data_IF_684219922707
#
_entry.id   IF_684219922707
#
_cell.length_a   1.000
_cell.length_b   1.000
_cell.length_c   1.000
_cell.angle_alpha   90.00
_cell.angle_beta   90.00
_cell.angle_gamma   90.00
#
_symmetry.space_group_name_H-M   'P 1'
#
loop_
_entity.id
_entity.type
_entity.pdbx_description
1 polymer ?
#
# COMPACT_ATOMS: atom_id res chain seq x y z
N UNK A 1 0.35 1.43 12.71
CA UNK A 1 -0.97 1.47 12.65
C UNK A 1 -1.85 2.03 11.68
N UNK A 2 -1.61 3.31 11.21
CA UNK A 2 -2.35 3.76 10.17
C UNK A 2 -2.18 3.53 8.65
N UNK A 3 -0.99 3.28 8.47
CA UNK A 3 -0.75 2.63 7.21
C UNK A 3 -1.17 0.99 7.34
N UNK A 4 -1.35 0.59 8.46
CA UNK A 4 -2.16 -0.78 8.03
C UNK A 4 -3.31 -0.62 7.68
N UNK A 5 -3.96 0.39 8.75
CA UNK A 5 -5.36 0.41 8.48
C UNK A 5 -6.02 0.78 7.39
N UNK A 6 -5.51 1.48 6.86
CA UNK A 6 -5.21 2.16 5.05
C UNK A 6 -5.20 1.03 4.58
N UNK A 7 -3.89 -0.24 4.53
CA UNK A 7 -3.92 -1.02 3.58
C UNK A 7 -4.97 -2.14 3.64
N UNK A 8 -6.12 -2.29 4.64
CA UNK A 8 -7.18 -3.39 5.13
C UNK A 8 -7.88 -2.85 3.91
N UNK A 9 -8.55 -0.92 4.16
CA UNK A 9 -9.44 -0.76 3.45
C UNK A 9 -9.39 -0.79 2.35
N UNK A 10 -7.93 -0.78 1.69
CA UNK A 10 -7.74 -0.56 0.28
C UNK A 10 -7.57 -1.98 -0.41
N UNK A 11 -7.26 -3.31 0.12
CA UNK A 11 -7.64 -4.68 0.18
C UNK A 11 -9.32 -4.49 -0.07
N UNK A 12 -9.90 -3.92 0.88
CA UNK A 12 -11.85 -4.02 0.59
C UNK A 12 -12.24 -3.53 -0.48
N UNK A 13 -11.33 -2.30 -0.70
CA UNK A 13 -12.00 -1.42 -1.79
C UNK A 13 -11.69 -2.00 -2.72
N UNK A 14 -10.68 -2.83 -3.28
CA UNK A 14 -10.12 -3.48 -4.07
C UNK A 14 -10.90 -4.62 -4.36
N UNK A 15 -11.20 -5.39 -3.66
CA UNK A 15 -12.07 -6.91 -3.43
C UNK A 15 -13.26 -6.40 -4.51
N UNK A 16 -14.44 -5.21 -3.31
CA UNK A 16 -15.62 -4.62 -4.04
C UNK A 16 -15.51 -3.83 -5.58
N UNK A 17 -14.11 -3.99 -5.88
CA UNK A 17 -13.86 -3.49 -7.14
C UNK A 17 -13.88 -4.17 -8.27
N UNK A 18 -13.03 -5.35 -7.91
CA UNK A 18 -13.49 -6.68 -8.72
C UNK A 18 -14.69 -7.28 -8.31
N UNK A 19 -15.23 -7.75 -7.73
CA UNK A 19 -16.61 -8.22 -7.56
C UNK A 19 -17.55 -7.44 -8.17
N UNK A 20 -17.89 -6.19 -8.20
CA UNK A 20 -18.65 -5.27 -9.05
C UNK A 20 -18.62 -5.85 -10.83
N UNK A 21 -17.69 -5.65 -10.97
CA UNK A 21 -16.74 -5.90 -12.59
C UNK A 21 -17.21 -7.10 -12.91
N UNK A 22 -17.13 -8.44 -12.17
CA UNK A 22 -17.22 -9.30 -12.72
C UNK A 22 -19.08 -9.93 -13.24
N UNK A 23 -19.51 -8.84 -12.05
CA UNK A 23 -21.23 -9.01 -11.92
C UNK A 23 -21.77 -8.07 -13.10
N UNK A 24 -21.06 -7.22 -13.77
CA UNK A 24 -21.41 -5.82 -14.89
C UNK A 24 -21.03 -6.60 -16.28
N UNK A 25 -20.27 -7.34 -16.32
CA UNK A 25 -19.81 -7.97 -17.24
C UNK A 25 -20.84 -9.14 -17.23
N UNK A 26 -21.31 -10.33 -16.82
CA UNK A 26 -21.69 -11.06 -16.89
C UNK A 26 -23.69 -10.56 -16.99
N UNK A 27 -23.79 -9.63 -17.28
CA UNK A 27 -24.77 -9.32 -17.17
C UNK A 27 -25.57 -8.32 -18.79
N UNK A 28 -24.32 -7.83 -19.23
CA UNK A 28 -24.16 -7.69 -20.63
C UNK A 28 -24.44 -9.10 -21.49
N UNK A 29 -24.05 -10.22 -21.52
CA UNK A 29 -24.33 -11.36 -22.20
C UNK A 29 -25.64 -11.58 -22.59
N UNK A 30 -26.24 -11.25 -22.02
CA UNK A 30 -28.14 -11.75 -22.46
C UNK A 30 -28.67 -10.70 -23.38
N UNK A 31 -27.94 -10.99 -24.69
CA UNK A 31 -29.01 -11.06 -26.11
C UNK A 31 -27.81 -10.48 -27.61
N UNK A 32 -27.48 -11.19 -28.29
CA UNK A 32 -27.45 -11.36 -29.43
C UNK A 32 -27.15 -12.72 -30.24
N UNK A 33 -27.94 -13.42 -30.99
CA UNK A 33 -28.02 -14.76 -32.19
C UNK A 33 -26.53 -14.40 -33.47
N UNK A 34 -26.05 -15.24 -32.91
CA UNK A 34 -25.12 -15.63 -34.08
C UNK A 34 -24.17 -14.28 -35.34
N UNK A 35 -23.23 -14.70 -35.40
CA UNK A 35 -22.33 -15.05 -36.27
C UNK A 35 -21.11 -15.73 -36.21
N UNK A 36 -20.39 -16.47 -37.44
CA UNK A 36 -18.91 -17.13 -37.01
C UNK A 36 -18.07 -16.49 -37.06
N UNK A 37 -16.96 -16.03 -36.61
CA UNK A 37 -15.33 -15.69 -36.59
C UNK A 37 -14.39 -16.45 -35.70
N UNK A 38 -13.49 -17.37 -36.28
CA UNK A 38 -12.64 -17.11 -35.49
C UNK A 38 -11.35 -16.69 -35.66
N UNK A 39 -10.96 -15.71 -34.57
CA UNK A 39 -9.71 -15.23 -34.51
C UNK A 39 -9.92 -13.94 -33.06
N UNK A 40 -9.79 -14.53 -31.81
CA UNK A 40 -9.94 -13.74 -30.83
C UNK A 40 -8.88 -14.35 -29.93
N UNK A 41 -7.42 -14.45 -30.23
CA UNK A 41 -6.46 -14.56 -29.43
C UNK A 41 -6.39 -13.51 -28.46
N UNK A 42 -6.73 -14.07 -27.38
CA UNK A 42 -6.16 -13.34 -25.83
C UNK A 42 -6.34 -12.35 -25.90
N UNK A 43 -7.74 -11.44 -25.92
CA UNK A 43 -7.21 -10.29 -24.96
C UNK A 43 -7.40 -10.40 -23.71
N UNK A 44 -5.85 -10.68 -23.47
CA UNK A 44 -5.16 -10.46 -21.96
C UNK A 44 -6.09 -9.48 -21.38
N UNK A 45 -6.48 -9.78 -19.98
CA UNK A 45 -8.17 -9.15 -19.33
C UNK A 45 -6.57 -8.55 -18.90
N UNK A 46 -6.57 -7.29 -19.26
CA UNK A 46 -6.10 -5.66 -19.48
C UNK A 46 -7.08 -5.49 -18.32
N UNK A 47 -6.28 -5.33 -17.02
CA UNK A 47 -6.59 -5.19 -15.46
C UNK A 47 -7.15 -3.79 -15.91
N UNK A 48 -7.95 -2.90 -15.34
CA UNK A 48 -8.58 -1.69 -15.76
C UNK A 48 -7.89 -0.22 -14.66
N UNK A 49 -7.63 0.57 -15.16
CA UNK A 49 -6.55 1.40 -14.84
C UNK A 49 -7.23 2.03 -13.26
N UNK A 50 -8.38 1.69 -13.17
CA UNK A 50 -8.74 2.10 -11.77
C UNK A 50 -8.37 1.14 -10.59
N UNK A 51 -8.06 0.28 -10.93
CA UNK A 51 -7.81 -1.59 -10.30
C UNK A 51 -6.29 -0.96 -9.73
N UNK A 52 -5.99 -1.25 -11.01
CA UNK A 52 -4.13 -0.87 -10.90
C UNK A 52 -3.73 0.40 -10.07
N UNK A 53 -4.28 1.42 -10.07
CA UNK A 53 -4.35 2.33 -9.16
C UNK A 53 -4.64 2.14 -7.79
N UNK A 54 -5.24 1.63 -7.37
CA UNK A 54 -5.66 0.81 -6.18
C UNK A 54 -4.66 0.11 -6.48
N UNK A 55 -3.94 -1.17 -6.56
CA UNK A 55 -2.99 -1.67 -6.31
C UNK A 55 -1.67 -1.31 -6.18
N UNK A 56 -1.35 0.24 -6.45
CA UNK A 56 -0.56 0.28 -6.36
C UNK A 56 -0.87 1.63 -4.71
N UNK A 57 -1.16 2.11 -4.66
CA UNK A 57 -2.07 2.49 -3.32
C UNK A 57 -1.72 1.37 -2.10
N UNK A 58 -2.40 0.27 -2.66
CA UNK A 58 -2.01 -1.42 -1.49
C UNK A 58 -0.62 -0.97 -1.77
N UNK A 59 -0.16 -1.50 -2.35
CA UNK A 59 1.73 -1.69 -2.15
C UNK A 59 2.70 -0.72 -1.43
N UNK A 60 2.09 0.78 -1.66
CA UNK A 60 2.27 1.94 -0.76
C UNK A 60 2.42 1.78 0.56
N UNK A 61 1.17 1.17 0.88
CA UNK A 61 0.44 1.11 2.25
C UNK A 61 1.20 -0.53 3.12
N UNK A 62 1.00 -1.02 2.40
CA UNK A 62 2.12 -2.48 2.96
C UNK A 62 3.28 -2.25 2.94
N UNK A 63 4.02 -1.56 1.91
CA UNK A 63 5.51 -1.83 2.28
C UNK A 63 5.66 -0.89 3.50
N UNK A 64 4.87 0.59 3.75
CA UNK A 64 5.20 1.81 4.66
C UNK A 64 4.82 1.10 6.03
N UNK A 65 3.79 -0.35 5.90
CA UNK A 65 3.37 -0.94 7.20
C UNK A 65 4.56 -1.93 7.41
N UNK A 66 4.55 -2.81 6.75
CA UNK A 66 5.61 -3.68 7.03
C UNK A 66 7.21 -3.03 7.62
N UNK A 67 7.81 -1.41 6.67
CA UNK A 67 8.69 -1.06 7.08
C UNK A 67 9.07 -1.10 8.67
N UNK A 68 7.38 0.04 9.17
CA UNK A 68 7.53 0.70 10.12
C UNK A 68 7.47 -0.62 11.47
N UNK A 69 7.02 -1.48 10.70
CA UNK A 69 6.97 -2.62 12.05
C UNK A 69 8.00 -3.40 12.11
N UNK A 70 9.34 -3.75 11.05
CA UNK A 70 10.64 -3.64 11.10
C UNK A 70 11.30 -3.04 11.76
N UNK A 71 11.18 -1.49 11.39
CA UNK A 71 11.97 -0.51 12.34
C UNK A 71 11.23 -0.54 14.18
N UNK A 72 10.12 -0.77 14.08
CA UNK A 72 10.25 -1.41 15.53
C UNK A 72 11.06 -2.26 15.95
N UNK A 73 10.46 -3.68 15.58
CA UNK A 73 10.77 -4.74 15.85
C UNK A 73 12.02 -5.10 15.73
N UNK A 74 12.94 -4.85 15.46
CA UNK A 74 14.71 -4.65 15.39
C UNK A 74 15.42 -3.55 15.54
N UNK A 75 15.26 -2.29 15.28
CA UNK A 75 16.03 -1.12 15.72
C UNK A 75 15.51 -0.63 16.26
N UNK A 76 14.16 -0.71 17.05
CA UNK A 76 14.05 -0.14 18.59
C UNK A 76 13.13 1.18 18.21
N UNK A 77 13.18 1.85 16.96
CA UNK A 77 13.09 3.37 16.38
C UNK A 77 11.55 4.26 17.01
N UNK A 78 10.83 3.25 17.26
CA UNK A 78 9.79 3.28 17.36
C UNK A 78 9.07 2.98 19.00
N UNK A 79 9.92 2.21 19.75
CA UNK A 79 9.30 1.57 20.92
C UNK A 79 9.95 3.08 21.96
N UNK A 80 9.78 4.57 21.98
CA UNK A 80 9.20 5.06 22.79
C UNK A 80 8.31 4.66 23.99
N UNK A 81 8.52 4.41 24.91
CA UNK A 81 7.49 4.10 25.75
C UNK A 81 6.26 5.44 25.97
N UNK A 82 5.12 5.54 25.68
CA UNK A 82 4.28 6.94 25.95
C UNK A 82 4.05 6.36 27.76
N UNK A 83 4.94 7.60 28.32
CA UNK A 83 3.81 7.21 29.63
C UNK A 83 2.50 7.47 30.34
N UNK A 84 1.83 7.68 29.04
CA UNK A 84 0.44 8.02 29.16
C UNK A 84 -0.57 7.27 28.52
N UNK A 85 -0.15 6.38 27.49
CA UNK A 85 -0.72 5.79 26.69
C UNK A 85 0.26 4.35 26.23
N UNK A 86 -0.40 3.59 26.16
CA UNK A 86 -0.26 1.80 25.71
C UNK A 86 -0.72 1.85 24.23
N UNK A 87 0.56 1.29 22.95
CA UNK A 87 -0.18 1.01 21.84
C UNK A 87 -1.70 0.47 21.60
N UNK A 88 -2.04 -0.10 22.83
CA UNK A 88 -3.38 -0.49 22.51
C UNK A 88 -4.53 0.32 22.41
N UNK A 89 -4.53 1.57 23.94
CA UNK A 89 -5.18 3.25 23.97
C UNK A 89 -5.00 3.93 22.69
N UNK A 90 -3.74 4.20 22.16
CA UNK A 90 -3.65 4.74 21.19
C UNK A 90 -4.40 4.35 19.63
N UNK A 91 -4.57 2.61 19.34
CA UNK A 91 -5.58 2.46 18.40
C UNK A 91 -6.99 2.56 18.86
N UNK A 92 -7.26 2.19 19.71
CA UNK A 92 -8.61 2.36 19.90
C UNK A 92 -8.41 4.09 19.98
N UNK A 93 -7.87 5.34 20.06
CA UNK A 93 -8.33 6.66 20.28
C UNK A 93 -7.91 6.80 18.39
N UNK A 94 -7.25 6.37 17.49
CA UNK A 94 -7.00 6.25 16.08
C UNK A 94 -8.20 6.07 15.18
N UNK A 95 -8.63 4.72 15.73
CA UNK A 95 -9.58 3.95 14.93
C UNK A 95 -11.20 4.18 15.71
N UNK A 96 -11.31 4.13 16.33
CA UNK A 96 -13.00 3.61 17.29
C UNK A 96 -13.75 4.61 16.60
N UNK A 97 -13.80 5.49 16.05
CA UNK A 97 -15.10 6.38 15.54
C UNK A 97 -14.96 5.19 14.20
N UNK A 98 -14.01 5.07 13.57
CA UNK A 98 -13.77 4.07 12.43
C UNK A 98 -14.47 2.39 12.65
N UNK A 99 -14.04 1.89 13.78
CA UNK A 99 -14.56 0.69 14.05
C UNK A 99 -16.14 0.58 14.61
N UNK A 100 -16.68 2.26 15.08
CA UNK A 100 -18.53 2.19 14.97
C UNK A 100 -18.76 2.58 13.91
N UNK A 101 -17.88 2.70 12.98
CA UNK A 101 -18.98 2.94 11.48
C UNK A 101 -18.59 1.46 10.34
N UNK A 102 -17.93 0.81 11.18
CA UNK A 102 -17.91 -0.57 10.72
C UNK A 102 -16.89 -0.43 9.11
N UNK A 103 -16.19 0.49 8.99
CA UNK A 103 -15.10 1.11 7.47
C UNK A 103 -13.26 0.16 8.55
N UNK A 104 -12.92 -0.49 8.02
CA UNK A 104 -13.48 -1.37 7.23
C UNK A 104 -14.18 -3.03 8.62
N UNK A 105 -15.25 -3.61 7.91
CA UNK A 105 -15.22 -4.75 9.21
C UNK A 105 -14.29 -5.60 9.96
N UNK A 106 -14.55 -5.79 10.78
CA UNK A 106 -13.85 -7.06 11.41
C UNK A 106 -12.21 -6.81 11.68
N UNK A 107 -12.13 -5.40 11.93
CA UNK A 107 -10.55 -4.64 12.52
C UNK A 107 -10.57 -4.80 14.10
N UNK A 108 -9.39 -5.05 14.36
CA UNK A 108 -9.32 -5.36 15.72
C UNK A 108 -7.72 -4.97 16.15
N UNK A 109 -7.43 -4.18 17.09
CA UNK A 109 -6.23 -4.95 17.91
C UNK A 109 -5.77 -5.47 17.73
N UNK A 110 -5.65 -7.03 18.27
CA UNK A 110 -5.35 -7.80 18.35
C UNK A 110 -5.05 -8.34 16.78
N UNK A 111 -5.74 -8.07 15.70
CA UNK A 111 -5.26 -8.18 14.21
C UNK A 111 -4.00 -7.49 12.99
N UNK A 112 -3.97 -6.16 14.26
CA UNK A 112 -2.85 -5.37 13.90
C UNK A 112 -1.74 -6.01 14.60
N UNK A 113 -1.73 -6.23 15.70
CA UNK A 113 -1.04 -6.82 16.35
C UNK A 113 -0.12 -8.22 15.99
N UNK A 114 -1.16 -9.46 15.83
CA UNK A 114 -0.69 -10.59 14.78
C UNK A 114 0.06 -10.28 13.68
N UNK A 115 -0.07 -8.97 12.32
CA UNK A 115 -0.04 -8.60 11.06
C UNK A 115 1.44 -8.29 11.35
N UNK A 116 1.96 -7.21 12.22
CA UNK A 116 2.83 -6.47 12.21
C UNK A 116 3.95 -7.08 13.05
N UNK A 117 3.72 -8.60 13.86
CA UNK A 117 4.98 -8.76 14.96
C UNK A 117 6.01 -9.50 14.20
N UNK A 118 5.78 -9.76 13.45
CA UNK A 118 6.81 -10.66 12.59
C UNK A 118 7.37 -10.46 11.48
N UNK A 119 6.93 -8.86 11.11
CA UNK A 119 7.80 -8.25 10.23
C UNK A 119 8.92 -7.85 10.27
N UNK A 120 9.96 -7.83 9.47
CA UNK A 120 11.42 -8.17 9.18
C UNK A 120 12.02 -7.16 8.20
N UNK A 121 12.72 -7.10 8.11
CA UNK A 121 14.16 -6.21 7.05
C UNK A 121 14.02 -7.09 6.12
N UNK A 122 14.34 -8.30 6.02
CA UNK A 122 15.19 -9.77 5.69
C UNK A 122 13.67 -9.59 4.20
N UNK A 123 12.70 -9.71 5.25
CA UNK A 123 10.99 -10.18 4.38
C UNK A 123 10.88 -9.09 3.68
N UNK A 124 11.30 -7.69 4.30
CA UNK A 124 10.51 -6.57 3.39
C UNK A 124 11.71 -6.26 1.88
N UNK A 125 12.82 -6.86 2.17
CA UNK A 125 14.06 -6.86 1.26
C UNK A 125 13.40 -8.22 -0.25
N UNK A 126 13.09 -9.36 0.83
CA UNK A 126 12.80 -10.18 -0.45
C UNK A 126 11.00 -10.24 -0.85
N UNK A 127 10.55 -9.14 -0.40
CA UNK A 127 8.96 -8.59 -1.24
C UNK A 127 9.38 -6.85 -1.24
N UNK A 128 9.76 -6.33 -1.91
CA UNK A 128 9.85 -5.40 -2.11
C UNK A 128 8.22 -4.45 -2.80
N UNK A 129 7.54 -4.24 -1.89
CA UNK A 129 6.64 -3.80 -2.40
C UNK A 129 6.74 -2.06 -2.69
N UNK A 130 7.57 -1.29 -2.40
CA UNK A 130 8.25 -0.17 -3.18
C UNK A 130 8.40 -0.22 -4.58
N UNK A 131 9.08 -1.14 -5.01
CA UNK A 131 9.70 -1.46 -6.33
C UNK A 131 8.26 -2.03 -7.16
N UNK A 132 7.17 -3.23 -6.60
CA UNK A 132 6.32 -3.29 -6.96
C UNK A 132 5.06 -2.02 -7.05
N UNK A 133 5.21 -1.22 -6.12
CA UNK A 133 4.16 0.17 -6.51
C UNK A 133 4.54 0.94 -7.96
N UNK A 134 6.36 1.12 -7.83
CA UNK A 134 6.70 1.80 -8.74
C UNK A 134 6.35 1.45 -10.36
N UNK A 135 6.71 0.01 -10.64
CA UNK A 135 6.03 -0.62 -11.60
C UNK A 135 4.94 -0.81 -12.03
N UNK A 136 3.77 -0.91 -10.98
CA UNK A 136 2.35 -0.69 -11.27
C UNK A 136 2.03 1.00 -11.74
N UNK A 137 2.37 1.55 -10.82
CA UNK A 137 2.11 3.46 -11.53
C UNK A 137 2.95 3.24 -12.78
N UNK A 138 3.88 3.17 -13.32
CA UNK A 138 4.43 3.43 -14.62
C UNK A 138 3.33 2.16 -15.34
N UNK A 139 3.29 1.48 -15.39
CA UNK A 139 2.15 0.66 -16.01
C UNK A 139 1.14 1.45 -16.66
N UNK A 140 0.53 1.73 -14.95
CA UNK A 140 -0.96 2.51 -15.23
C UNK A 140 -1.17 3.78 -15.36
N UNK A 141 0.14 4.40 -16.35
CA UNK A 141 0.00 5.93 -16.68
C UNK A 141 -0.72 6.09 -17.83
N UNK A 142 -0.84 4.81 -18.88
CA UNK A 142 -1.24 4.81 -20.40
C UNK A 142 -3.31 4.29 -20.13
N UNK A 143 -3.40 3.86 -19.18
CA UNK A 143 -4.73 3.88 -18.47
C UNK A 143 -5.69 5.19 -18.27
N UNK A 144 -4.89 6.49 -18.10
CA UNK A 144 -5.38 7.64 -17.55
C UNK A 144 -4.78 8.84 -18.54
N UNK A 145 -5.35 9.00 -19.78
CA UNK A 145 -4.66 9.54 -20.68
C UNK A 145 -5.60 10.68 -20.68
N UNK A 146 -6.81 10.66 -20.40
CA UNK A 146 -7.88 11.47 -20.51
C UNK A 146 -8.32 12.04 -19.15
N UNK A 147 -7.62 11.52 -18.04
CA UNK A 147 -7.53 12.05 -16.38
C UNK A 147 -6.19 12.82 -15.87
N UNK A 148 -5.80 14.13 -16.59
CA UNK A 148 -4.67 15.10 -15.59
C UNK A 148 -4.66 14.72 -14.39
N UNK A 149 -5.79 14.53 -13.49
CA UNK A 149 -5.27 14.49 -12.37
C UNK A 149 -4.70 13.49 -12.03
N UNK A 150 -5.77 12.21 -12.30
CA UNK A 150 -5.24 10.87 -11.96
C UNK A 150 -3.85 10.87 -12.64
N UNK A 151 -3.48 11.09 -13.51
CA UNK A 151 -1.61 11.38 -14.02
C UNK A 151 -0.88 12.02 -13.02
N UNK A 152 -1.28 12.76 -12.44
CA UNK A 152 -0.55 13.97 -11.64
C UNK A 152 -0.26 13.27 -10.55
N UNK A 153 -1.78 12.27 -9.63
CA UNK A 153 -1.52 11.79 -8.53
C UNK A 153 -0.20 10.59 -8.40
N UNK A 154 -0.67 9.97 -9.86
CA UNK A 154 0.00 8.87 -9.95
C UNK A 154 1.38 9.17 -10.00
N UNK A 155 2.18 10.15 -10.93
CA UNK A 155 3.11 10.17 -10.89
C UNK A 155 4.17 10.75 -9.66
N UNK A 156 3.34 11.31 -8.53
CA UNK A 156 3.57 11.67 -8.00
C UNK A 156 3.89 10.45 -6.47
N UNK A 157 2.74 9.29 -6.60
CA UNK A 157 2.44 7.79 -6.04
C UNK A 157 4.01 7.42 -6.42
N UNK A 158 4.68 7.27 -7.25
CA UNK A 158 5.41 6.49 -8.25
C UNK A 158 6.76 7.29 -7.76
N UNK A 159 7.36 9.04 -7.36
CA UNK A 159 7.86 9.25 -6.46
C UNK A 159 8.45 8.85 -5.50
N UNK A 160 6.85 8.62 -4.63
CA UNK A 160 6.78 8.55 -3.42
C UNK A 160 7.95 6.85 -2.89
N UNK A 161 7.18 5.62 -4.22
CA UNK A 161 7.53 4.64 -3.93
C UNK A 161 9.32 4.30 -4.72
N UNK A 162 9.35 5.19 -5.24
CA UNK A 162 11.41 5.23 -6.00
C UNK A 162 12.15 5.75 -4.43
N UNK A 163 11.63 6.63 -3.81
CA UNK A 163 12.02 7.33 -2.54
C UNK A 163 12.57 5.98 -1.41
N UNK A 164 11.17 5.88 -1.32
CA UNK A 164 11.12 4.12 -0.20
C UNK A 164 12.13 3.03 -0.65
N UNK A 165 11.95 2.74 -1.87
CA UNK A 165 12.85 1.93 -2.55
C UNK A 165 14.22 1.90 -2.03
N UNK A 166 14.44 3.30 -2.51
CA UNK A 166 15.85 3.52 -1.96
C UNK A 166 16.32 3.86 -0.88
N UNK A 167 15.43 4.43 0.06
CA UNK A 167 15.55 4.40 1.53
C UNK A 167 15.59 2.85 1.88
N UNK A 168 14.91 2.17 1.85
CA UNK A 168 15.01 0.64 1.88
C UNK A 168 16.12 -0.37 1.89
N UNK A 169 16.57 0.17 0.45
CA UNK A 169 18.11 -0.31 0.17
C UNK A 169 18.85 -0.07 0.89
N UNK A 170 19.02 1.12 1.86
CA UNK A 170 20.23 1.83 2.38
C UNK A 170 19.79 1.43 3.93
N UNK A 171 18.58 1.20 3.86
CA UNK A 171 18.57 0.72 5.83
C UNK A 171 19.10 -1.22 5.35
N UNK A 172 18.82 -1.69 4.33
CA UNK A 172 18.55 -3.40 4.45
C UNK A 172 19.95 -3.33 4.10
N UNK A 173 21.25 -2.56 3.55
CA UNK A 173 22.18 -3.03 3.34
C UNK A 173 23.31 -2.03 4.35
N UNK A 174 23.05 -1.02 4.74
CA UNK A 174 23.91 -0.33 5.83
C UNK A 174 22.98 -0.37 7.38
N UNK A 175 21.81 0.47 7.43
CA UNK A 175 20.96 0.28 8.48
C UNK A 175 21.12 -0.58 9.17
N UNK A 176 21.11 -1.88 9.42
CA UNK A 176 20.95 -2.51 10.39
C UNK A 176 21.42 -2.81 11.59
N UNK A 177 22.66 -2.58 10.94
CA UNK A 177 23.84 -2.64 12.18
C UNK A 177 24.32 -1.01 12.51
N UNK A 178 24.46 -0.34 11.69
CA UNK A 178 24.85 1.12 11.85
C UNK A 178 23.92 2.25 12.80
N UNK A 179 24.92 2.18 14.17
CA UNK A 179 24.09 3.47 15.18
C UNK A 179 23.95 4.64 14.56
N UNK A 180 24.64 5.29 13.36
CA UNK A 180 24.79 6.58 13.33
C UNK A 180 23.31 6.96 12.28
N UNK A 181 22.79 5.90 11.78
CA UNK A 181 21.69 5.98 10.82
C UNK A 181 20.53 6.65 11.91
N UNK A 182 19.76 7.69 10.95
CA UNK A 182 18.59 8.08 11.60
C UNK A 182 17.57 7.82 10.49
N UNK A 183 16.41 7.71 10.87
CA UNK A 183 15.77 7.27 9.84
C UNK A 183 14.25 7.91 10.05
N UNK A 184 13.96 8.84 8.89
CA UNK A 184 12.40 9.82 9.44
C UNK A 184 11.79 9.64 8.34
N UNK A 185 10.33 9.96 8.72
CA UNK A 185 9.53 10.20 7.48
C UNK A 185 8.81 11.11 7.65
N UNK A 186 8.71 12.03 6.13
CA UNK A 186 8.03 13.14 5.14
C UNK A 186 7.22 13.08 4.44
N UNK A 187 6.11 14.11 4.71
CA UNK A 187 4.96 13.92 3.84
C UNK A 187 5.58 14.88 2.70
N UNK A 188 6.48 14.63 1.92
CA UNK A 188 6.91 16.22 1.05
C UNK A 188 6.08 15.47 -0.18
N UNK A 189 6.12 14.33 -1.21
CA UNK A 189 5.59 14.45 -2.17
C UNK A 189 3.71 14.19 -2.22
N UNK A 190 3.33 13.21 -1.53
CA UNK A 190 2.23 13.02 -0.92
C UNK A 190 1.48 13.42 0.41
N UNK A 191 0.18 14.01 0.48
CA UNK A 191 -0.68 13.85 1.79
C UNK A 191 -0.80 12.71 2.62
N UNK A 192 -0.89 11.52 1.66
CA UNK A 192 -1.35 10.58 2.83
C UNK A 192 -0.18 9.44 2.72
N UNK A 193 0.95 9.86 2.05
CA UNK A 193 2.04 8.73 1.72
C UNK A 193 3.44 8.98 1.89
N UNK A 194 3.86 8.80 3.09
CA UNK A 194 5.38 9.53 3.58
C UNK A 194 6.55 8.90 2.56
N UNK A 195 7.65 9.78 2.63
CA UNK A 195 8.59 9.17 2.11
C UNK A 195 9.70 9.57 3.61
N UNK A 196 10.13 8.56 3.59
CA UNK A 196 11.25 7.44 4.44
C UNK A 196 12.61 8.43 3.93
N UNK A 197 12.79 9.27 5.07
CA UNK A 197 14.62 10.31 4.96
C UNK A 197 15.61 9.52 5.95
N UNK A 198 16.37 8.95 4.97
CA UNK A 198 17.53 8.09 5.62
C UNK A 198 19.01 8.78 6.06
N UNK A 199 19.42 9.78 6.67
CA UNK A 199 20.74 10.92 7.12
C UNK A 199 21.71 9.62 8.06
N UNK A 200 22.45 9.74 7.59
CA UNK A 200 23.64 9.48 9.03
C UNK A 200 24.17 10.72 9.62
N UNK A 201 24.65 10.55 10.96
CA UNK A 201 24.61 11.90 11.73
C UNK A 201 25.78 11.87 11.97
#
# INVERSE_FOLDING_TARGET
MVYWYLYVVLIRLAEKTHLKMTVSDGTKQKGKKRKDSPKELARDAKIPPAISFLQCQICLAEGLTVLLAALRNELMVLQSPSPFNSEHERFIQHFELLQKACIPDNISYPSFKESTSYARFSTLAMYNYFKDAQKIAKEARSGFSNDPDRLAELRVLEQVAEHNSIALNVICGVGALDPSLKVSFEFIHHPCFATVVVKRS
#
